data_IF_395025600263
#
_entry.id   IF_395025600263
#
_cell.length_a   1.000
_cell.length_b   1.000
_cell.length_c   1.000
_cell.angle_alpha   90.00
_cell.angle_beta   90.00
_cell.angle_gamma   90.00
#
_symmetry.space_group_name_H-M   'P 1'
#
loop_
_entity.id
_entity.type
_entity.pdbx_description
1 polymer ?
#
# COMPACT_ATOMS: atom_id res chain seq x y z
N UNK A 1 -30.32 -11.87 23.45
CA UNK A 1 -29.79 -11.99 22.49
C UNK A 1 -29.84 -11.32 21.04
N UNK A 2 -29.33 -10.82 20.68
CA UNK A 2 -29.20 -9.37 19.84
C UNK A 2 -28.13 -9.93 18.96
N UNK A 3 -28.36 -10.59 17.82
CA UNK A 3 -27.40 -10.16 16.74
C UNK A 3 -27.19 -8.82 16.19
N UNK A 4 -26.19 -7.82 16.27
CA UNK A 4 -25.67 -7.19 15.62
C UNK A 4 -25.31 -6.76 14.21
N UNK A 5 -26.53 -6.63 13.34
CA UNK A 5 -26.33 -6.68 11.92
C UNK A 5 -25.04 -5.34 11.71
N UNK A 6 -23.82 -5.55 11.54
CA UNK A 6 -22.87 -4.37 11.35
C UNK A 6 -22.93 -4.23 9.77
N UNK A 7 -23.95 -3.56 9.63
CA UNK A 7 -23.94 -2.81 8.27
C UNK A 7 -22.65 -2.03 7.77
N UNK A 8 -22.64 -2.59 6.39
CA UNK A 8 -21.10 -2.19 5.54
C UNK A 8 -21.16 -0.54 5.21
N UNK A 9 -21.59 0.57 5.91
CA UNK A 9 -21.98 2.07 6.45
C UNK A 9 -21.21 2.51 7.86
N UNK A 10 -20.90 1.59 8.47
CA UNK A 10 -20.31 2.05 10.05
C UNK A 10 -18.67 2.41 9.20
N UNK A 11 -19.07 4.00 9.08
CA UNK A 11 -17.53 4.47 8.94
C UNK A 11 -16.32 4.79 9.80
N UNK A 12 -15.68 3.57 9.70
CA UNK A 12 -14.50 3.41 10.47
C UNK A 12 -13.30 4.58 10.06
N UNK A 13 -13.18 4.93 11.27
CA UNK A 13 -11.91 6.72 11.15
C UNK A 13 -10.75 5.68 10.66
N UNK A 14 -10.25 6.08 9.88
CA UNK A 14 -8.78 5.51 9.13
C UNK A 14 -7.78 6.25 9.34
N UNK A 15 -7.07 5.71 10.34
CA UNK A 15 -6.01 6.07 11.22
C UNK A 15 -4.79 5.85 10.06
N UNK A 16 -4.34 7.33 9.31
CA UNK A 16 -3.02 7.15 7.90
C UNK A 16 -1.53 6.15 8.52
N UNK A 17 -1.62 5.13 7.76
CA UNK A 17 -0.81 4.12 8.53
C UNK A 17 0.60 5.05 8.23
N UNK A 18 1.58 5.14 9.38
CA UNK A 18 2.87 5.59 9.12
C UNK A 18 3.62 4.88 9.88
N UNK A 19 4.35 3.93 8.86
CA UNK A 19 5.09 2.67 8.57
C UNK A 19 6.94 3.21 8.55
N UNK A 20 7.45 2.86 9.51
CA UNK A 20 8.97 3.59 9.39
C UNK A 20 9.98 2.57 10.34
N UNK A 21 11.27 1.83 9.62
CA UNK A 21 11.99 1.36 9.49
C UNK A 21 13.41 0.96 9.27
N UNK A 22 14.17 0.90 10.42
CA UNK A 22 15.53 0.78 9.32
C UNK A 22 16.18 0.05 8.73
N UNK A 23 15.90 -0.95 9.77
CA UNK A 23 16.55 -2.28 8.53
C UNK A 23 15.89 -3.31 9.14
N UNK A 24 16.02 -4.58 8.16
CA UNK A 24 15.04 -6.03 7.66
C UNK A 24 14.12 -6.23 6.83
N UNK A 25 13.36 -7.13 7.40
CA UNK A 25 12.29 -6.93 6.09
C UNK A 25 10.86 -6.47 6.77
N UNK A 26 9.46 -6.21 6.05
CA UNK A 26 8.45 -5.47 6.08
C UNK A 26 7.56 -6.04 5.46
N UNK A 27 6.66 -6.75 5.97
CA UNK A 27 5.49 -7.34 5.39
C UNK A 27 4.16 -5.92 5.90
N UNK A 28 3.57 -5.38 4.76
CA UNK A 28 2.24 -4.88 5.25
C UNK A 28 0.96 -4.75 4.52
N UNK A 29 0.43 -5.90 5.10
CA UNK A 29 -0.80 -6.72 4.87
C UNK A 29 -2.09 -5.66 4.88
N UNK A 30 -2.30 -4.80 4.34
CA UNK A 30 -3.96 -4.14 3.78
C UNK A 30 -4.94 -5.09 3.71
N UNK A 31 -4.52 -6.48 3.24
CA UNK A 31 -6.10 -7.43 2.97
C UNK A 31 -6.64 -7.94 4.32
N UNK A 32 -5.83 -7.81 5.26
CA UNK A 32 -6.76 -7.96 6.22
C UNK A 32 -6.93 -6.79 7.31
N UNK A 33 -6.87 -5.75 6.87
CA UNK A 33 -7.32 -4.57 7.10
C UNK A 33 -8.88 -3.81 6.39
N UNK A 34 -9.69 -3.14 7.25
CA UNK A 34 -10.78 -3.01 6.67
C UNK A 34 -10.77 -1.61 6.29
N UNK A 35 -9.99 -1.21 5.05
CA UNK A 35 -10.16 -0.19 4.37
C UNK A 35 -11.17 0.80 4.08
N UNK A 36 -11.90 1.69 4.71
CA UNK A 36 -13.03 2.68 4.52
C UNK A 36 -13.30 2.94 3.53
N UNK A 37 -14.17 3.24 3.18
CA UNK A 37 -15.13 4.48 2.50
C UNK A 37 -14.22 5.72 2.01
N UNK A 38 -13.77 6.45 0.87
CA UNK A 38 -12.88 7.58 0.81
C UNK A 38 -11.84 7.35 0.57
N UNK A 39 -10.95 8.48 0.87
CA UNK A 39 -9.56 8.80 0.50
C UNK A 39 -8.35 7.78 1.84
N UNK A 40 -7.80 6.98 1.69
CA UNK A 40 -6.85 6.58 2.90
C UNK A 40 -5.41 6.69 2.16
N UNK A 41 -4.36 7.00 3.16
CA UNK A 41 -3.11 6.50 2.97
C UNK A 41 -2.05 6.22 4.05
N UNK A 42 -1.58 4.90 2.98
CA UNK A 42 -0.29 4.48 3.91
C UNK A 42 1.09 5.15 3.47
N UNK A 43 2.15 5.70 4.13
CA UNK A 43 2.97 6.28 4.58
C UNK A 43 3.93 5.03 4.91
N UNK A 44 5.41 4.19 4.10
CA UNK A 44 5.94 3.53 4.58
C UNK A 44 7.36 4.27 4.27
N UNK A 45 8.21 4.08 5.34
CA UNK A 45 9.72 4.88 5.03
C UNK A 45 10.44 3.19 5.38
N UNK A 46 11.75 3.18 4.62
CA UNK A 46 12.84 1.92 5.27
C UNK A 46 13.89 2.36 4.72
N UNK A 47 15.06 2.02 5.43
CA UNK A 47 16.27 2.10 5.22
C UNK A 47 16.93 0.86 3.99
N UNK A 48 16.96 -0.03 4.88
CA UNK A 48 17.82 -0.82 4.25
C UNK A 48 16.78 -2.48 4.28
N UNK A 49 16.78 -3.41 3.18
CA UNK A 49 16.05 -4.30 3.39
C UNK A 49 14.33 -4.45 2.61
N UNK A 50 13.92 -5.16 2.59
CA UNK A 50 12.47 -5.36 1.56
C UNK A 50 11.09 -5.27 2.53
N UNK A 51 10.30 -4.75 1.57
CA UNK A 51 9.05 -4.23 1.92
C UNK A 51 7.92 -5.37 1.31
N UNK A 52 7.37 -5.73 1.70
CA UNK A 52 6.04 -6.47 0.78
C UNK A 52 4.79 -6.03 1.31
N UNK A 53 4.29 -5.45 0.14
CA UNK A 53 2.89 -4.83 0.61
C UNK A 53 1.57 -5.54 -0.22
N UNK A 54 0.72 -6.28 0.61
CA UNK A 54 -0.41 -6.76 0.17
C UNK A 54 -1.76 -6.11 0.02
N UNK A 55 -2.42 -6.18 -1.67
CA UNK A 55 -3.39 -4.98 -1.02
C UNK A 55 -5.02 -5.84 -1.64
N UNK A 56 -5.76 -5.30 -1.03
CA UNK A 56 -7.18 -6.00 -1.54
C UNK A 56 -7.19 -5.83 -2.77
N UNK A 57 -7.99 -6.78 -3.44
CA UNK A 57 -8.34 -6.78 -5.07
C UNK A 57 -9.76 -5.22 -5.03
N UNK A 58 -10.40 -5.29 -4.00
CA UNK A 58 -11.34 -4.75 -3.94
C UNK A 58 -11.03 -3.26 -3.80
N UNK A 59 -9.61 -2.81 -3.11
CA UNK A 59 -9.70 -1.49 -3.40
C UNK A 59 -8.89 -0.97 -4.58
N UNK A 60 -9.31 0.46 -4.83
CA UNK A 60 -8.34 0.73 -5.97
C UNK A 60 -7.45 2.02 -5.41
N UNK A 61 -6.12 1.24 -5.71
CA UNK A 61 -5.09 2.15 -5.28
C UNK A 61 -4.42 2.82 -6.73
N UNK A 62 -3.36 3.91 -6.06
CA UNK A 62 -2.27 4.51 -6.27
C UNK A 62 -1.52 4.57 -5.37
N UNK A 63 -0.17 3.87 -6.33
CA UNK A 63 1.65 3.82 -5.58
C UNK A 63 2.46 4.78 -6.14
N UNK A 64 2.98 5.64 -5.15
CA UNK A 64 4.22 6.44 -5.36
C UNK A 64 5.30 6.02 -4.38
N UNK A 65 6.38 5.12 -5.36
CA UNK A 65 7.15 4.18 -4.82
C UNK A 65 8.80 5.15 -5.19
N UNK A 66 9.55 5.62 -4.57
CA UNK A 66 10.61 6.04 -4.31
C UNK A 66 11.90 5.18 -3.74
N UNK A 67 12.87 4.61 -4.78
CA UNK A 67 13.81 3.44 -4.41
C UNK A 67 14.95 4.26 -4.77
N UNK A 68 16.59 4.47 -3.72
CA UNK A 68 16.98 4.96 -3.84
C UNK A 68 18.27 4.05 -4.69
N UNK A 69 18.21 2.41 -4.35
CA UNK A 69 18.73 1.56 -5.11
C UNK A 69 18.46 0.26 -4.67
N UNK A 70 17.87 -0.65 -5.69
CA UNK A 70 17.08 -1.45 -5.39
C UNK A 70 15.52 -1.85 -6.49
N UNK A 71 14.70 -2.82 -6.73
CA UNK A 71 13.73 -3.62 -7.50
C UNK A 71 12.53 -2.50 -7.03
N UNK A 72 11.50 -2.99 -7.50
CA UNK A 72 10.10 -2.54 -7.54
C UNK A 72 9.54 -3.83 -8.13
N UNK A 73 8.43 -4.65 -7.88
CA UNK A 73 7.74 -5.88 -8.39
C UNK A 73 6.26 -4.78 -8.44
N UNK A 74 5.55 -4.44 -9.43
CA UNK A 74 4.49 -4.53 -8.74
C UNK A 74 3.42 -5.83 -10.00
N UNK A 75 2.54 -6.26 -9.44
CA UNK A 75 1.90 -7.50 -10.07
C UNK A 75 3.55 -8.55 -10.67
N UNK A 76 3.20 -8.58 -11.86
CA UNK A 76 4.38 -9.49 -13.43
C UNK A 76 5.01 -8.21 -13.40
N UNK A 77 4.92 -6.88 -13.18
CA UNK A 77 6.10 -5.78 -13.70
C UNK A 77 6.89 -6.19 -12.85
N UNK A 78 8.08 -6.39 -12.99
CA UNK A 78 9.68 -5.77 -12.49
C UNK A 78 10.64 -4.73 -13.38
N UNK A 79 10.83 -3.95 -11.86
CA UNK A 79 11.79 -2.57 -12.69
C UNK A 79 13.50 -2.35 -11.47
N UNK A 80 14.34 -2.77 -12.19
CA UNK A 80 15.55 -2.01 -11.34
C UNK A 80 15.46 -0.12 -11.27
N UNK A 81 15.59 0.01 -10.48
CA UNK A 81 15.63 1.47 -9.68
C UNK A 81 16.71 2.00 -9.17
N UNK A 82 17.57 3.27 -9.78
CA UNK A 82 18.74 3.79 -9.23
C UNK A 82 18.38 5.53 -8.87
N UNK A 83 17.43 6.24 -7.83
CA UNK A 83 17.25 7.07 -7.35
C UNK A 83 16.14 7.66 -8.51
N UNK A 84 15.02 6.79 -8.43
CA UNK A 84 13.65 6.69 -8.95
C UNK A 84 12.56 6.42 -8.73
N UNK A 85 11.79 7.34 -8.87
CA UNK A 85 10.33 7.34 -8.60
C UNK A 85 9.04 6.26 -9.42
N UNK A 86 8.55 5.78 -9.20
CA UNK A 86 7.95 4.38 -10.01
C UNK A 86 6.16 4.95 -9.68
N UNK A 87 5.02 5.51 -10.31
CA UNK A 87 3.97 5.95 -10.22
C UNK A 87 3.34 4.96 -10.56
N UNK A 88 2.19 4.32 -10.04
CA UNK A 88 0.70 3.39 -10.40
C UNK A 88 -0.02 3.76 -9.78
N UNK A 89 -1.28 3.77 -10.90
CA UNK A 89 -2.62 4.32 -10.90
C UNK A 89 -3.63 3.04 -11.29
N UNK A 90 -4.40 2.56 -10.62
CA UNK A 90 -5.45 1.95 -11.07
C UNK A 90 -6.33 2.89 -11.83
N UNK A 91 -6.66 2.05 -13.03
CA UNK A 91 -7.66 2.99 -14.17
C UNK A 91 -9.09 3.11 -13.12
N UNK A 92 -9.18 2.64 -12.55
CA UNK A 92 -10.84 3.06 -11.74
C UNK A 92 -10.43 4.02 -10.59
N UNK A 93 -9.82 4.12 -9.74
CA UNK A 93 -9.09 4.93 -9.19
C UNK A 93 -9.91 6.05 -8.39
N UNK A 94 -10.63 6.99 -9.77
CA UNK A 94 -11.05 8.23 -9.50
C UNK A 94 -12.42 7.95 -9.20
N UNK A 95 -13.25 6.79 -9.57
CA UNK A 95 -14.60 6.34 -9.50
C UNK A 95 -14.81 5.63 -8.20
N UNK A 96 -14.05 4.61 -7.65
CA UNK A 96 -13.84 4.15 -6.44
C UNK A 96 -14.46 4.41 -5.66
N UNK A 97 -15.40 4.07 -5.02
CA UNK A 97 -15.68 4.47 -3.17
C UNK A 97 -14.70 3.72 -2.09
N UNK A 98 -13.70 3.11 -2.27
CA UNK A 98 -12.57 2.43 -1.46
C UNK A 98 -10.96 2.70 -2.03
N UNK A 99 -10.57 4.18 -1.52
CA UNK A 99 -9.13 4.07 -2.66
C UNK A 99 -8.26 4.31 -1.67
N UNK A 100 -6.85 4.15 -1.51
CA UNK A 100 -5.81 3.79 -1.18
C UNK A 100 -4.71 4.29 -1.54
N UNK A 101 -3.96 5.23 -1.31
CA UNK A 101 -2.79 5.82 -1.99
C UNK A 101 -1.52 5.16 -0.88
N UNK A 102 -0.62 4.67 -1.84
CA UNK A 102 0.36 3.89 -0.83
C UNK A 102 1.57 4.88 -1.20
N UNK A 103 2.28 5.59 -0.34
CA UNK A 103 3.78 6.42 -0.65
C UNK A 103 4.92 5.43 -0.23
N UNK A 104 6.09 5.05 -0.67
CA UNK A 104 7.07 4.33 -0.35
C UNK A 104 7.97 5.18 -0.59
N UNK A 105 9.26 4.87 0.70
CA UNK A 105 9.92 5.35 0.18
C UNK A 105 11.26 4.47 0.98
N UNK A 106 12.26 3.90 0.35
CA UNK A 106 13.04 3.05 0.73
C UNK A 106 14.71 3.29 0.07
N UNK A 107 15.85 3.42 1.20
CA UNK A 107 17.11 3.41 0.83
C UNK A 107 17.95 2.92 -0.22
N UNK A 108 17.75 1.30 0.21
CA UNK A 108 18.07 -0.02 -0.64
C UNK A 108 17.14 -0.90 0.12
N UNK A 109 16.99 -1.70 -1.09
CA UNK A 109 16.06 -2.81 -0.96
C UNK A 109 15.17 -2.84 -2.43
N UNK A 110 13.92 -3.72 -2.34
CA UNK A 110 12.75 -4.33 -2.64
C UNK A 110 11.64 -4.21 -2.11
N UNK A 111 10.82 -3.62 -3.00
CA UNK A 111 9.34 -3.25 -2.78
C UNK A 111 8.71 -3.99 -3.89
N UNK A 112 8.05 -4.86 -3.12
CA UNK A 112 7.08 -5.52 -3.80
C UNK A 112 5.83 -5.39 -3.17
N UNK A 113 4.77 -5.15 -4.50
CA UNK A 113 3.22 -4.75 -4.15
C UNK A 113 2.11 -6.14 -4.80
N UNK A 114 2.01 -6.63 -4.05
CA UNK A 114 1.38 -8.10 -4.44
C UNK A 114 -0.53 -7.52 -4.36
N UNK A 115 -1.43 -7.79 -5.14
CA UNK A 115 -2.97 -7.61 -5.19
C UNK A 115 -3.37 -9.19 -4.66
N UNK A 116 -4.71 -9.16 -3.82
CA UNK A 116 -4.73 -10.58 -3.12
C UNK A 116 -6.25 -10.24 -2.62
#
# INVERSE_FOLDING_TARGET
MVWEEKNDDDIYEWEDINYTKVAGTSVIDLGNTIVPKGDNTVLIRKGFGNVKILVPEEVAVSLDISVFLGRVCIGEDELTLNNEVIKYRADRYDHASRRLKVVTNVLVGQVEVLFI
#
